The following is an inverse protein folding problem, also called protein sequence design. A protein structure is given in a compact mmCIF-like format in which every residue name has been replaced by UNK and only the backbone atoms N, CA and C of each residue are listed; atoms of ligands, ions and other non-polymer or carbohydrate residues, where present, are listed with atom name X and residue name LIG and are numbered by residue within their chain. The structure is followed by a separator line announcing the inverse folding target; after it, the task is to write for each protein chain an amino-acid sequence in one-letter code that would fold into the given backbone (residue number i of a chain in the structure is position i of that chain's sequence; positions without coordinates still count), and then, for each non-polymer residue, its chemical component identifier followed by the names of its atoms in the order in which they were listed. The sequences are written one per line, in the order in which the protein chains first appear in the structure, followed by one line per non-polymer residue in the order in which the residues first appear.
data_IF_405649262715
#
_entry.id   IF_405649262715
#
_cell.length_a   1.000
_cell.length_b   1.000
_cell.length_c   1.000
_cell.angle_alpha   90.00
_cell.angle_beta   90.00
_cell.angle_gamma   90.00
#
_symmetry.space_group_name_H-M   'P 1'
#
loop_
_entity.id
_entity.type
_entity.pdbx_description
1 polymer ?
#
# COMPACT_ATOMS: atom_id res chain seq x y z
N UNK A 1 -74.68 -1.91 -34.00
CA UNK A 1 -75.33 -0.92 -33.68
C UNK A 1 -76.51 -0.88 -32.90
N UNK A 2 -77.08 0.47 -31.89
CA UNK A 2 -76.50 2.18 -32.48
C UNK A 2 -75.78 1.63 -30.43
N UNK A 3 -75.21 2.88 -30.41
CA UNK A 3 -75.49 4.35 -30.26
C UNK A 3 -76.00 5.07 -29.16
N UNK A 4 -75.87 5.78 -28.36
CA UNK A 4 -74.97 6.82 -28.65
C UNK A 4 -74.57 7.86 -26.93
N UNK A 5 -73.84 8.46 -26.32
CA UNK A 5 -73.21 9.43 -25.64
C UNK A 5 -73.75 10.70 -26.51
N UNK A 6 -73.48 11.87 -25.75
CA UNK A 6 -73.65 12.41 -23.77
C UNK A 6 -74.63 13.47 -23.75
N UNK A 7 -74.59 14.31 -22.76
CA UNK A 7 -73.63 15.46 -22.42
C UNK A 7 -73.32 15.85 -21.56
N UNK A 8 -72.11 17.39 -21.48
CA UNK A 8 -71.23 17.78 -20.85
C UNK A 8 -71.80 18.37 -19.70
N UNK A 9 -71.07 18.74 -18.74
CA UNK A 9 -70.47 19.52 -17.87
C UNK A 9 -71.43 20.89 -17.14
N UNK A 10 -71.38 21.22 -15.90
CA UNK A 10 -70.52 21.84 -15.21
C UNK A 10 -70.65 22.24 -13.42
N UNK A 11 -69.76 22.92 -13.19
CA UNK A 11 -69.08 23.00 -11.32
C UNK A 11 -69.84 23.76 -10.98
N UNK A 12 -69.53 23.22 -9.66
CA UNK A 12 -69.34 23.89 -8.22
C UNK A 12 -68.91 23.03 -6.79
N UNK A 13 -67.74 22.64 -6.74
CA UNK A 13 -67.21 23.22 -5.06
C UNK A 13 -67.66 22.46 -4.10
N UNK A 14 -66.74 21.54 -3.65
CA UNK A 14 -66.07 21.62 -2.26
C UNK A 14 -65.80 20.31 -1.66
N UNK A 15 -64.18 20.45 -1.02
CA UNK A 15 -63.63 19.68 -0.23
C UNK A 15 -62.78 18.56 -0.22
N UNK A 16 -61.48 18.69 0.21
CA UNK A 16 -60.71 18.01 0.33
C UNK A 16 -60.77 16.32 0.94
N UNK A 17 -59.96 15.32 0.59
CA UNK A 17 -59.09 14.77 1.08
C UNK A 17 -58.72 13.78 -0.19
N UNK A 18 -57.56 13.47 -0.25
CA UNK A 18 -56.52 12.37 -0.99
C UNK A 18 -55.24 12.79 -0.64
N UNK A 19 -54.77 11.87 0.65
CA UNK A 19 -53.59 11.28 1.17
C UNK A 19 -52.86 10.74 -0.16
N UNK A 20 -51.35 11.96 -0.30
CA UNK A 20 -50.58 11.45 -1.24
C UNK A 20 -49.98 11.11 0.14
N UNK A 21 -48.86 9.73 -0.16
CA UNK A 21 -48.43 8.63 0.70
C UNK A 21 -46.82 9.64 0.07
N UNK A 22 -46.44 10.59 0.84
CA UNK A 22 -44.96 11.05 0.33
C UNK A 22 -43.74 9.47 1.42
N UNK A 23 -43.63 9.20 0.34
CA UNK A 23 -42.72 8.11 0.86
C UNK A 23 -41.34 8.47 1.22
N UNK A 24 -40.61 9.39 1.96
CA UNK A 24 -39.54 10.53 2.22
C UNK A 24 -38.23 9.36 1.64
N UNK A 25 -37.99 10.00 0.32
CA UNK A 25 -36.13 9.03 -0.16
C UNK A 25 -35.02 9.51 0.81
N UNK A 26 -34.73 9.01 2.12
CA UNK A 26 -33.96 9.55 3.17
C UNK A 26 -33.81 8.94 4.08
N UNK A 27 -32.77 7.90 3.37
CA UNK A 27 -32.26 6.74 4.40
C UNK A 27 -31.27 5.98 3.93
N UNK A 28 -30.68 6.26 2.50
CA UNK A 28 -29.75 5.22 2.19
C UNK A 28 -28.61 5.80 1.63
N UNK A 29 -28.74 6.96 1.87
CA UNK A 29 -26.56 7.42 2.21
C UNK A 29 -25.92 7.23 3.58
N UNK A 30 -26.42 6.65 4.47
CA UNK A 30 -25.52 7.26 5.98
C UNK A 30 -25.03 6.04 6.41
N UNK A 31 -24.37 4.87 5.38
CA UNK A 31 -24.05 3.75 5.81
C UNK A 31 -22.21 3.75 4.62
N UNK A 32 -22.35 4.31 4.15
CA UNK A 32 -20.65 4.34 3.69
C UNK A 32 -19.57 5.22 4.24
N UNK A 33 -19.81 6.36 5.11
CA UNK A 33 -19.08 8.03 5.25
C UNK A 33 -18.72 7.54 6.73
N UNK A 34 -18.63 6.18 7.59
CA UNK A 34 -18.48 6.23 8.65
C UNK A 34 -17.04 5.19 9.00
N UNK A 35 -16.56 4.37 7.97
CA UNK A 35 -15.30 3.76 8.34
C UNK A 35 -14.04 4.18 7.41
N UNK A 36 -13.80 5.42 7.97
CA UNK A 36 -12.00 5.74 8.08
C UNK A 36 -11.79 6.80 9.65
N UNK A 37 -12.32 6.74 10.57
CA UNK A 37 -12.70 6.91 11.31
C UNK A 37 -11.08 6.29 12.65
N UNK A 38 -9.88 6.36 12.25
CA UNK A 38 -8.72 6.35 13.19
C UNK A 38 -9.65 7.25 14.48
N UNK A 39 -9.09 6.69 15.35
CA UNK A 39 -9.29 6.99 16.66
C UNK A 39 -8.05 8.26 16.52
N UNK A 40 -7.88 9.23 15.83
CA UNK A 40 -7.26 10.42 16.11
C UNK A 40 -7.08 10.91 17.56
N UNK A 41 -6.60 10.42 18.33
CA UNK A 41 -6.01 11.65 19.26
C UNK A 41 -5.93 12.91 18.84
N UNK A 42 -6.80 13.64 19.26
CA UNK A 42 -6.68 15.13 18.89
C UNK A 42 -5.98 16.16 19.69
N UNK A 43 -5.06 15.49 20.43
CA UNK A 43 -4.27 16.03 20.88
C UNK A 43 -2.75 16.01 20.13
N UNK A 44 -1.94 17.35 20.16
CA UNK A 44 -1.01 17.38 19.25
C UNK A 44 0.53 16.98 19.78
N UNK A 45 0.06 15.30 19.97
CA UNK A 45 1.17 14.62 20.91
C UNK A 45 2.33 14.56 20.18
N UNK A 46 3.33 15.15 20.18
CA UNK A 46 4.77 14.74 19.67
C UNK A 46 5.14 13.54 20.89
N UNK A 47 4.55 12.36 19.95
CA UNK A 47 5.11 10.67 20.50
C UNK A 47 6.79 11.67 20.64
N UNK A 48 7.15 11.05 21.96
CA UNK A 48 8.33 11.71 22.06
C UNK A 48 9.64 10.03 21.36
N UNK A 49 9.04 9.43 21.32
CA UNK A 49 9.27 7.64 20.65
C UNK A 49 8.59 7.53 19.66
N UNK A 50 9.16 6.99 18.12
CA UNK A 50 7.94 5.47 17.29
C UNK A 50 9.14 4.40 17.67
N UNK A 51 8.18 3.81 17.06
CA UNK A 51 9.17 2.32 17.08
C UNK A 51 8.96 2.14 15.51
N UNK A 52 9.69 1.33 14.83
CA UNK A 52 9.46 0.66 13.35
C UNK A 52 9.75 -0.69 13.30
N UNK A 53 9.26 -1.58 12.73
CA UNK A 53 9.44 -3.12 12.88
C UNK A 53 10.08 -3.32 11.15
N UNK A 54 11.16 -3.99 11.35
CA UNK A 54 11.89 -4.13 9.72
C UNK A 54 11.96 -5.90 10.20
N UNK A 55 11.80 -5.90 8.58
CA UNK A 55 12.45 -7.90 8.29
C UNK A 55 13.59 -7.49 7.40
N UNK A 56 14.48 -8.73 7.17
CA UNK A 56 15.31 -9.11 6.09
C UNK A 56 15.46 -9.82 5.23
N UNK A 57 16.33 -9.51 4.35
CA UNK A 57 16.34 -10.37 3.25
C UNK A 57 17.58 -11.63 3.87
N UNK A 58 18.04 -11.33 4.54
CA UNK A 58 19.19 -12.49 4.65
C UNK A 58 19.05 -13.24 6.71
N UNK A 59 18.52 -12.23 7.21
CA UNK A 59 18.08 -12.93 8.79
C UNK A 59 16.49 -13.34 8.93
N UNK A 60 16.38 -14.35 9.71
CA UNK A 60 15.19 -14.87 9.80
C UNK A 60 14.12 -14.10 11.50
N UNK A 61 15.16 -12.88 11.74
CA UNK A 61 14.22 -12.32 12.33
C UNK A 61 13.84 -11.19 12.14
N UNK A 62 13.07 -10.40 12.83
CA UNK A 62 12.25 -9.19 12.73
C UNK A 62 12.54 -8.58 14.06
N UNK A 63 12.92 -7.43 13.51
CA UNK A 63 14.00 -6.25 14.23
C UNK A 63 12.92 -5.05 14.74
N UNK A 64 13.02 -4.71 16.14
CA UNK A 64 12.05 -3.61 16.61
C UNK A 64 13.24 -2.58 16.53
N UNK A 65 13.33 -1.56 16.16
CA UNK A 65 13.91 0.22 16.62
C UNK A 65 12.68 0.95 16.60
N UNK A 66 13.74 1.80 17.80
CA UNK A 66 13.00 2.82 18.60
C UNK A 66 13.90 4.51 17.75
N UNK A 67 12.81 4.73 17.97
CA UNK A 67 13.26 6.61 16.81
C UNK A 67 13.01 7.54 17.80
N UNK A 68 13.90 8.15 18.35
CA UNK A 68 13.94 9.13 19.24
C UNK A 68 14.09 10.55 18.60
N UNK A 69 12.69 11.37 18.93
CA UNK A 69 12.45 12.75 17.85
C UNK A 69 13.61 13.71 18.19
N UNK A 70 13.25 13.67 19.44
CA UNK A 70 14.39 14.47 20.54
C UNK A 70 15.05 14.76 20.12
N UNK A 71 16.31 13.39 20.19
CA UNK A 71 17.70 13.18 20.01
C UNK A 71 17.87 12.94 18.66
N UNK A 72 17.43 12.79 17.57
CA UNK A 72 17.27 12.21 16.12
C UNK A 72 18.00 10.87 16.51
N UNK A 73 17.77 10.32 17.49
CA UNK A 73 18.04 8.81 17.71
C UNK A 73 17.59 7.61 17.03
N UNK A 74 18.08 6.30 16.31
CA UNK A 74 17.30 5.41 16.12
C UNK A 74 18.16 4.16 16.60
N UNK A 75 18.25 3.46 16.83
CA UNK A 75 18.59 2.29 17.90
C UNK A 75 17.44 0.67 17.75
N UNK A 76 18.37 -0.42 17.20
CA UNK A 76 17.56 -1.60 17.56
C UNK A 76 17.55 -1.86 18.73
N UNK A 77 15.80 -2.08 19.22
CA UNK A 77 15.70 -2.41 20.78
C UNK A 77 15.44 -3.82 20.78
N UNK A 78 14.93 -4.75 19.93
CA UNK A 78 14.66 -6.07 20.10
C UNK A 78 15.15 -6.82 18.54
N UNK A 79 15.31 -7.91 18.87
CA UNK A 79 15.55 -8.91 17.89
C UNK A 79 14.51 -9.84 18.03
N UNK A 80 13.51 -10.22 16.95
CA UNK A 80 12.63 -11.40 17.46
C UNK A 80 12.97 -12.36 16.25
N UNK A 81 12.76 -13.47 16.98
CA UNK A 81 13.16 -14.91 16.07
C UNK A 81 11.43 -14.83 15.18
N UNK A 82 11.96 -14.79 13.98
CA UNK A 82 11.00 -14.95 12.95
C UNK A 82 10.96 -16.05 12.46
N UNK A 83 10.00 -16.26 10.73
CA UNK A 83 9.78 -17.80 10.41
C UNK A 83 10.56 -17.75 9.55
N UNK A 84 11.54 -16.93 8.51
CA UNK A 84 12.39 -17.18 7.69
C UNK A 84 12.67 -15.25 7.81
N UNK A 85 13.57 -15.41 6.09
CA UNK A 85 13.95 -13.88 5.38
C UNK A 85 12.38 -13.00 5.00
N UNK A 86 11.74 -11.79 5.81
CA UNK A 86 10.73 -11.79 5.67
C UNK A 86 10.62 -10.15 4.92
N UNK A 87 10.85 -10.40 3.46
CA UNK A 87 11.00 -9.70 2.77
C UNK A 87 9.76 -7.89 2.61
N UNK A 88 8.53 -8.31 2.99
CA UNK A 88 7.53 -7.55 3.24
C UNK A 88 6.90 -7.48 4.68
N UNK A 89 6.37 -6.68 4.76
CA UNK A 89 5.59 -5.97 6.45
C UNK A 89 4.94 -5.28 5.89
N UNK A 90 3.28 -5.75 6.49
CA UNK A 90 1.84 -4.91 6.26
C UNK A 90 1.47 -4.78 7.51
N UNK A 91 1.15 -3.53 7.90
CA UNK A 91 0.23 -2.89 9.52
C UNK A 91 -1.03 -2.99 9.52
N UNK A 92 -1.59 -3.85 9.44
CA UNK A 92 -2.96 -3.26 9.74
C UNK A 92 -2.77 -2.25 11.23
N UNK A 93 -3.68 -1.51 10.68
CA UNK A 93 -3.98 0.08 12.14
C UNK A 93 -4.71 -0.17 12.51
N UNK A 94 -5.94 -1.34 12.48
CA UNK A 94 -6.99 -1.20 13.47
C UNK A 94 -6.45 -1.86 14.70
N UNK A 95 -7.44 -1.16 15.40
CA UNK A 95 -7.21 -1.59 16.88
C UNK A 95 -7.46 -2.83 17.44
N UNK A 96 -6.99 -4.29 17.74
CA UNK A 96 -5.45 -3.77 18.48
C UNK A 96 -4.81 -3.84 17.12
N UNK A 97 -3.40 -3.55 16.78
CA UNK A 97 -2.22 -3.38 15.86
C UNK A 97 -1.93 -4.55 15.32
N UNK A 98 -1.77 -4.62 14.33
CA UNK A 98 -1.46 -6.08 13.81
C UNK A 98 -0.35 -6.07 12.64
N UNK A 99 0.73 -7.12 13.01
CA UNK A 99 1.86 -6.72 11.51
C UNK A 99 1.77 -7.96 11.07
N UNK A 100 1.64 -8.37 9.56
CA UNK A 100 1.32 -9.12 8.48
C UNK A 100 3.19 -9.51 7.60
N UNK A 101 3.81 -10.70 7.78
CA UNK A 101 4.60 -11.05 6.76
C UNK A 101 4.62 -11.96 5.99
N UNK A 102 5.57 -11.58 4.87
CA UNK A 102 5.92 -12.74 3.76
C UNK A 102 7.18 -13.03 4.35
N UNK A 103 7.40 -14.45 3.79
CA UNK A 103 8.91 -15.52 4.25
C UNK A 103 9.11 -15.51 2.59
N UNK A 104 10.70 -15.89 2.43
CA UNK A 104 11.21 -15.82 1.18
C UNK A 104 11.73 -17.73 1.57
N UNK A 105 11.48 -18.46 2.83
CA UNK A 105 12.29 -19.21 3.17
C UNK A 105 11.24 -20.74 2.63
N UNK A 106 9.93 -20.46 2.84
CA UNK A 106 9.03 -20.86 2.33
C UNK A 106 7.89 -20.21 2.24
N UNK A 107 7.18 -20.55 0.97
CA UNK A 107 5.46 -20.05 0.95
C UNK A 107 4.67 -19.90 2.08
N UNK A 108 4.98 -19.15 3.33
CA UNK A 108 3.60 -19.14 3.97
C UNK A 108 3.63 -17.97 4.46
N UNK A 109 2.63 -17.19 5.09
CA UNK A 109 3.09 -15.43 5.55
C UNK A 109 1.89 -15.76 6.82
N UNK A 110 2.81 -15.06 8.15
CA UNK A 110 2.63 -14.83 9.56
C UNK A 110 1.71 -13.81 9.84
N UNK A 111 1.59 -13.91 11.17
CA UNK A 111 0.86 -12.90 11.61
C UNK A 111 1.23 -12.75 12.66
N UNK A 112 1.35 -11.53 13.76
CA UNK A 112 1.98 -11.09 14.75
C UNK A 112 1.22 -10.05 15.62
N UNK A 113 1.04 -9.88 16.79
CA UNK A 113 0.41 -9.09 17.92
C UNK A 113 1.69 -8.19 18.07
N UNK A 114 1.50 -6.78 18.16
CA UNK A 114 2.18 -6.26 19.22
C UNK A 114 1.83 -5.66 20.63
N UNK A 115 2.67 -6.48 21.30
CA UNK A 115 1.93 -6.46 22.68
C UNK A 115 2.74 -5.18 23.47
N UNK A 116 2.43 -4.05 24.10
CA UNK A 116 2.77 -3.48 25.04
C UNK A 116 2.34 -1.64 24.49
N UNK A 117 1.54 -1.99 23.42
CA UNK A 117 1.20 -0.69 22.65
C UNK A 117 -0.12 0.53 24.13
N UNK A 118 0.08 0.50 25.53
CA UNK A 118 -0.68 1.22 25.88
C UNK A 118 0.16 2.47 26.48
N UNK A 119 -0.01 3.62 26.64
CA UNK A 119 -0.07 4.39 27.24
C UNK A 119 0.33 3.96 28.94
N UNK A 120 1.75 4.39 29.15
CA UNK A 120 2.37 3.85 30.94
C UNK A 120 2.77 2.38 30.66
N UNK A 121 3.26 1.81 30.17
CA UNK A 121 3.62 0.37 30.19
C UNK A 121 5.14 0.29 30.45
N UNK A 122 5.91 1.40 29.94
CA UNK A 122 6.68 2.03 30.06
C UNK A 122 8.34 1.14 29.65
N UNK A 123 7.48 -0.05 28.52
CA UNK A 123 8.83 -0.63 27.89
C UNK A 123 8.60 -0.94 26.29
N UNK A 124 9.34 -1.51 25.76
CA UNK A 124 9.27 -0.91 23.83
C UNK A 124 8.51 -2.24 23.66
N UNK A 125 7.78 -2.16 23.31
CA UNK A 125 6.47 -3.30 21.97
C UNK A 125 7.23 -4.45 21.76
N UNK A 126 6.30 -5.07 22.17
CA UNK A 126 7.23 -6.22 21.81
C UNK A 126 6.01 -7.47 21.01
N UNK A 127 7.36 -8.24 19.68
CA UNK A 127 6.20 -8.85 18.80
C UNK A 127 5.94 -10.29 19.46
N UNK A 128 4.68 -10.66 18.99
CA UNK A 128 4.44 -11.71 19.60
C UNK A 128 3.74 -12.62 18.27
N UNK A 129 4.24 -14.05 17.97
CA UNK A 129 3.68 -14.41 16.78
C UNK A 129 2.62 -14.96 17.21
N UNK A 130 1.23 -15.01 16.18
CA UNK A 130 -0.37 -15.14 16.15
C UNK A 130 -0.24 -16.75 15.61
N UNK A 131 -0.07 -16.84 14.46
CA UNK A 131 0.17 -17.65 13.31
C UNK A 131 0.72 -17.91 12.63
N UNK A 132 1.08 -18.87 11.86
CA UNK A 132 1.12 -19.29 10.34
C UNK A 132 0.35 -19.41 9.61
N UNK A 133 0.06 -19.45 8.22
CA UNK A 133 -0.80 -19.78 6.88
C UNK A 133 0.09 -20.43 5.77
N UNK A 134 -0.16 -21.44 5.38
CA UNK A 134 0.50 -21.85 3.78
C UNK A 134 -0.63 -21.32 2.79
N UNK A 135 0.74 -20.70 2.04
CA UNK A 135 0.37 -20.41 0.61
C UNK A 135 0.50 -21.08 -0.08
N UNK A 136 0.39 -21.25 -1.91
CA UNK A 136 0.22 -21.81 -2.82
C UNK A 136 2.02 -22.28 -3.17
N UNK A 137 2.26 -20.47 -3.86
CA UNK A 137 3.74 -19.94 -3.97
C UNK A 137 4.50 -18.93 -2.98
N UNK A 138 5.79 -18.38 -2.96
CA UNK A 138 6.09 -17.09 -2.01
C UNK A 138 5.25 -15.71 -2.31
N UNK A 139 4.58 -14.90 -1.98
CA UNK A 139 4.51 -13.95 -1.95
C UNK A 139 5.25 -12.75 -1.74
N UNK A 140 5.26 -11.62 -2.75
CA UNK A 140 5.87 -10.77 -2.51
C UNK A 140 5.54 -9.38 -1.89
N UNK A 141 3.89 -9.34 -1.34
CA UNK A 141 3.03 -8.40 -0.91
C UNK A 141 1.92 -8.72 -0.33
N UNK A 142 1.79 -8.38 0.93
CA UNK A 142 0.58 -8.24 1.51
C UNK A 142 0.03 -6.83 1.87
N UNK A 143 -1.23 -6.97 1.77
CA UNK A 143 -2.23 -5.52 2.12
C UNK A 143 -3.69 -6.54 3.08
N UNK A 144 -4.61 -5.76 3.47
CA UNK A 144 -5.97 -6.11 4.27
C UNK A 144 -7.01 -4.87 4.09
N UNK A 145 -8.08 -5.81 4.36
CA UNK A 145 -9.23 -5.00 3.95
C UNK A 145 -10.27 -5.46 4.22
N UNK A 146 -11.43 -5.43 5.17
CA UNK A 146 -12.61 -5.73 6.25
C UNK A 146 -12.57 -6.89 6.41
N UNK A 147 -11.45 -7.44 7.50
CA UNK A 147 -10.79 -8.50 7.82
C UNK A 147 -10.55 -9.08 6.96
N UNK A 148 -10.05 -8.98 5.70
CA UNK A 148 -9.25 -10.05 4.89
C UNK A 148 -8.13 -9.68 4.65
N UNK A 149 -7.07 -10.82 4.49
CA UNK A 149 -5.66 -10.39 4.11
C UNK A 149 -5.49 -10.80 2.35
N UNK A 150 -4.73 -9.86 1.95
CA UNK A 150 -4.59 -10.22 0.46
C UNK A 150 -3.37 -10.73 0.04
N UNK A 151 -2.81 -11.65 -0.24
CA UNK A 151 -1.43 -11.98 -0.53
C UNK A 151 -0.91 -12.36 -2.05
N UNK A 152 -0.42 -11.61 -2.47
CA UNK A 152 0.34 -11.60 -4.42
C UNK A 152 1.45 -11.84 -4.41
N UNK A 153 2.37 -13.39 -5.16
CA UNK A 153 3.66 -13.20 -5.69
C UNK A 153 3.37 -14.30 -6.35
N UNK A 154 4.53 -13.84 -7.82
CA UNK A 154 4.76 -14.92 -9.33
C UNK A 154 3.67 -15.58 -9.33
N UNK A 155 3.37 -16.62 -9.62
CA UNK A 155 1.92 -17.53 -10.21
C UNK A 155 0.51 -17.13 -9.86
N UNK A 156 0.62 -16.94 -8.17
CA UNK A 156 -0.81 -16.84 -7.58
C UNK A 156 -1.00 -15.52 -6.98
N UNK A 157 -1.84 -15.65 -6.17
CA UNK A 157 -2.75 -14.76 -5.39
C UNK A 157 -3.61 -15.25 -4.26
N UNK A 158 -4.09 -14.94 -2.72
CA UNK A 158 -4.53 -15.57 -2.44
C UNK A 158 -5.05 -14.41 -1.20
N UNK A 159 -6.58 -14.72 -1.17
CA UNK A 159 -7.41 -13.95 -0.11
C UNK A 159 -7.54 -14.88 1.23
N UNK A 160 -7.26 -14.58 2.22
CA UNK A 160 -7.57 -15.13 3.62
C UNK A 160 -8.34 -14.28 4.68
N UNK A 161 -9.62 -15.33 5.35
CA UNK A 161 -9.82 -14.56 6.72
C UNK A 161 -8.98 -14.36 7.44
N UNK A 162 -9.03 -13.18 8.27
CA UNK A 162 -8.47 -12.95 9.50
C UNK A 162 -9.60 -12.92 10.44
N UNK A 163 -9.25 -13.20 11.78
CA UNK A 163 -10.08 -13.52 12.90
C UNK A 163 -10.34 -12.03 13.52
N UNK A 164 -11.05 -11.53 13.82
CA UNK A 164 -11.44 -9.86 13.86
C UNK A 164 -10.98 -9.66 15.04
N UNK A 165 -10.76 -10.38 16.27
CA UNK A 165 -10.56 -10.36 18.07
C UNK A 165 -8.85 -10.09 17.59
N UNK A 166 -8.61 -11.57 16.92
CA UNK A 166 -7.36 -11.59 17.09
C UNK A 166 -6.33 -11.57 16.27
N UNK A 167 -6.54 -10.96 14.69
CA UNK A 167 -6.19 -11.23 13.90
C UNK A 167 -5.43 -12.23 13.19
N UNK A 168 -5.99 -13.27 13.83
CA UNK A 168 -5.02 -14.86 13.30
C UNK A 168 -5.12 -14.50 11.77
N UNK A 169 -4.41 -15.57 10.83
CA UNK A 169 -4.98 -15.93 9.15
C UNK A 169 -5.54 -17.25 9.63
N UNK A 170 -6.84 -17.13 9.05
CA UNK A 170 -7.67 -18.42 9.32
C UNK A 170 -7.68 -18.76 7.66
N UNK A 171 -9.16 -19.35 7.66
CA UNK A 171 -9.29 -20.22 6.16
C UNK A 171 -8.84 -19.47 4.55
N UNK A 172 -8.15 -20.00 4.03
CA UNK A 172 -8.07 -19.85 2.54
C UNK A 172 -9.36 -19.33 1.92
N UNK A 173 -9.94 -18.16 1.77
CA UNK A 173 -11.24 -17.99 0.61
C UNK A 173 -11.07 -18.18 -0.64
N UNK A 174 -9.73 -17.58 -1.01
CA UNK A 174 -9.78 -17.87 -2.44
C UNK A 174 -8.01 -17.74 -3.22
N UNK A 175 -8.29 -18.51 -4.04
CA UNK A 175 -6.73 -19.26 -4.69
C UNK A 175 -6.84 -17.94 -6.20
N UNK A 176 -6.15 -17.28 -6.58
CA UNK A 176 -6.15 -15.95 -7.44
C UNK A 176 -5.04 -17.12 -8.45
N UNK A 177 -5.35 -17.18 -9.61
CA UNK A 177 -4.36 -18.04 -10.28
C UNK A 177 -3.63 -17.39 -11.86
N UNK A 178 -2.49 -16.90 -11.59
CA UNK A 178 -2.15 -15.68 -12.79
C UNK A 178 -1.08 -16.47 -13.72
N UNK A 179 -1.58 -17.75 -14.27
CA UNK A 179 -1.48 -19.14 -15.08
C UNK A 179 -2.50 -19.70 -15.28
N UNK A 180 -2.31 -20.85 -16.40
CA UNK A 180 -3.64 -21.53 -16.64
C UNK A 180 -3.27 -22.81 -15.66
N UNK A 181 -4.39 -22.95 -15.03
CA UNK A 181 -4.62 -24.04 -14.26
C UNK A 181 -3.57 -25.57 -13.72
N UNK A 182 -3.65 -25.83 -14.98
CA UNK A 182 -3.21 -27.16 -15.84
C UNK A 182 -1.38 -27.08 -15.83
N UNK A 183 -0.95 -25.69 -15.64
CA UNK A 183 0.30 -25.22 -15.62
C UNK A 183 0.78 -25.25 -14.23
N UNK A 184 0.08 -24.56 -13.09
CA UNK A 184 0.54 -24.33 -12.00
C UNK A 184 1.33 -25.31 -11.35
N UNK A 185 1.31 -26.31 -11.73
CA UNK A 185 2.31 -27.73 -10.83
C UNK A 185 3.85 -27.51 -11.02
N UNK A 186 3.74 -27.09 -12.26
CA UNK A 186 5.35 -26.64 -13.14
C UNK A 186 5.96 -25.40 -12.78
N UNK A 187 4.82 -24.59 -12.56
CA UNK A 187 5.52 -22.89 -12.19
C UNK A 187 6.26 -22.95 -11.04
N UNK A 188 7.50 -22.27 -11.27
CA UNK A 188 8.49 -21.95 -9.89
C UNK A 188 7.52 -21.40 -9.05
N UNK A 189 7.63 -21.84 -7.62
CA UNK A 189 6.48 -21.39 -6.57
C UNK A 189 7.77 -20.51 -5.58
N UNK A 190 8.99 -20.33 -5.70
CA UNK A 190 9.81 -19.55 -5.38
C UNK A 190 10.00 -18.36 -5.14
N UNK A 191 10.88 -17.79 -4.11
CA UNK A 191 11.03 -15.76 -4.42
C UNK A 191 11.87 -15.45 -5.86
N UNK A 192 12.23 -16.59 -6.34
CA UNK A 192 12.76 -16.04 -7.98
C UNK A 192 11.83 -15.66 -8.95
N UNK A 193 10.40 -16.21 -8.77
CA UNK A 193 9.53 -16.27 -9.47
C UNK A 193 9.03 -14.77 -8.95
N UNK A 194 8.87 -13.91 -8.10
CA UNK A 194 8.53 -12.80 -7.98
C UNK A 194 9.47 -11.69 -9.07
N UNK A 195 10.52 -12.25 -9.48
CA UNK A 195 10.98 -11.26 -10.51
C UNK A 195 10.38 -11.40 -12.12
N UNK A 196 9.60 -12.15 -12.25
CA UNK A 196 8.80 -12.34 -13.60
C UNK A 196 7.56 -12.82 -13.22
N UNK A 197 6.67 -12.35 -11.85
CA UNK A 197 5.36 -12.98 -12.30
C UNK A 197 4.61 -11.52 -11.35
N UNK A 198 3.53 -11.84 -10.81
CA UNK A 198 2.47 -10.45 -10.09
C UNK A 198 3.66 -10.27 -9.01
N UNK A 199 3.52 -8.77 -8.08
CA UNK A 199 4.52 -8.83 -7.53
C UNK A 199 4.11 -7.42 -6.34
N UNK A 200 2.45 -6.74 -6.90
CA UNK A 200 1.95 -6.45 -5.63
C UNK A 200 0.38 -6.57 -5.92
N UNK A 201 -0.18 -5.84 -4.76
CA UNK A 201 -1.77 -5.48 -4.59
C UNK A 201 -2.46 -4.50 -3.97
N UNK A 202 -3.36 -3.99 -4.62
CA UNK A 202 -3.84 -3.04 -3.99
C UNK A 202 -5.10 -2.47 -3.93
N UNK A 203 -6.02 -2.55 -3.11
CA UNK A 203 -7.41 -2.64 -2.57
C UNK A 203 -8.11 -0.91 -2.51
N UNK A 204 -8.75 -0.72 -3.92
CA UNK A 204 -9.33 0.56 -3.74
C UNK A 204 -10.17 0.97 -2.71
N UNK A 205 -10.79 1.73 -2.06
CA UNK A 205 -12.05 2.12 -1.17
C UNK A 205 -13.35 1.79 -1.92
N UNK A 206 -13.08 1.89 -3.41
CA UNK A 206 -14.24 1.79 -3.99
C UNK A 206 -14.36 0.35 -4.79
N UNK A 207 -13.51 -0.60 -4.14
CA UNK A 207 -13.62 -2.04 -4.18
C UNK A 207 -12.94 -2.77 -5.61
N UNK A 208 -12.60 -1.81 -6.04
CA UNK A 208 -11.49 -2.85 -7.13
C UNK A 208 -9.93 -2.78 -6.69
N UNK A 209 -9.59 -4.10 -7.23
CA UNK A 209 -8.07 -4.82 -6.61
C UNK A 209 -7.71 -4.12 -8.14
N UNK A 210 -5.83 -4.16 -7.43
CA UNK A 210 -5.03 -3.61 -8.49
C UNK A 210 -3.90 -4.58 -8.34
N UNK A 211 -3.29 -5.40 -9.37
CA UNK A 211 -2.15 -5.97 -9.11
C UNK A 211 -1.51 -6.06 -10.41
N UNK A 212 0.01 -5.67 -10.05
CA UNK A 212 0.76 -5.54 -11.03
C UNK A 212 1.40 -6.41 -11.29
N UNK A 213 1.35 -7.03 -12.58
CA UNK A 213 2.15 -8.25 -13.33
C UNK A 213 3.46 -7.91 -13.92
N UNK A 214 4.44 -7.86 -13.19
CA UNK A 214 6.06 -7.63 -13.59
C UNK A 214 6.32 -8.46 -15.10
N UNK A 215 5.81 -9.59 -15.19
CA UNK A 215 6.24 -10.50 -16.51
C UNK A 215 5.51 -10.29 -17.61
N UNK A 216 4.49 -10.38 -17.34
CA UNK A 216 2.84 -9.93 -18.16
C UNK A 216 2.78 -8.81 -18.72
N UNK A 217 3.71 -8.07 -18.02
CA UNK A 217 4.08 -6.54 -18.32
C UNK A 217 2.87 -5.55 -18.42
N UNK A 218 2.25 -5.90 -17.57
CA UNK A 218 0.29 -5.63 -16.85
C UNK A 218 -0.20 -5.46 -16.00
N UNK A 219 -1.55 -4.68 -15.22
CA UNK A 219 -1.95 -4.31 -14.41
C UNK A 219 -3.38 -5.45 -14.99
N UNK A 220 -3.26 -6.05 -13.86
CA UNK A 220 -4.73 -6.99 -13.96
C UNK A 220 -5.75 -6.22 -12.83
N UNK A 221 -6.84 -6.51 -12.98
CA UNK A 221 -7.79 -5.35 -12.23
C UNK A 221 -9.05 -6.74 -11.68
N UNK A 222 -9.44 -6.68 -10.63
CA UNK A 222 -10.88 -6.96 -10.29
C UNK A 222 -11.30 -6.33 -9.39
N UNK A 223 -12.75 -6.71 -9.60
CA UNK A 223 -13.63 -6.13 -8.62
C UNK A 223 -13.91 -7.45 -6.92
N UNK A 224 -13.76 -6.43 -5.96
CA UNK A 224 -13.92 -7.11 -4.98
C UNK A 224 -15.70 -6.91 -4.22
N UNK A 225 -15.82 -8.09 -4.15
CA UNK A 225 -17.95 -8.47 -3.43
C UNK A 225 -17.17 -8.33 -1.96
N UNK A 226 -17.74 -8.16 -1.41
CA UNK A 226 -17.79 -7.91 0.20
C UNK A 226 -18.86 -8.83 0.51
N UNK A 227 -19.65 -9.03 -0.40
CA UNK A 227 -20.74 -10.43 0.37
C UNK A 227 -19.99 -11.79 0.23
N UNK A 228 -19.53 -12.08 -0.82
CA UNK A 228 -18.78 -13.82 -0.90
C UNK A 228 -17.50 -13.38 -0.79
N UNK A 229 -17.12 -12.15 -0.36
CA UNK A 229 -15.60 -11.88 0.25
C UNK A 229 -14.22 -12.49 -0.97
N UNK A 230 -14.69 -12.48 -2.30
CA UNK A 230 -14.26 -12.47 -3.22
C UNK A 230 -13.48 -12.03 -4.34
N UNK A 231 -12.57 -12.09 -5.37
CA UNK A 231 -12.68 -11.27 -6.44
C UNK A 231 -12.66 -11.90 -7.68
N UNK A 232 -13.44 -10.76 -8.29
CA UNK A 232 -13.59 -11.63 -9.58
C UNK A 232 -12.88 -10.80 -10.87
N UNK A 233 -12.36 -11.38 -11.46
CA UNK A 233 -11.10 -10.70 -12.45
C UNK A 233 -12.07 -9.96 -13.12
N UNK A 234 -12.16 -8.35 -13.94
CA UNK A 234 -12.97 -7.57 -14.11
C UNK A 234 -11.45 -7.20 -16.16
N UNK A 235 -10.56 -6.93 -16.05
CA UNK A 235 -9.86 -7.11 -17.16
C UNK A 235 -8.38 -7.03 -16.62
N UNK A 236 -7.61 -6.97 -17.69
CA UNK A 236 -6.04 -6.57 -17.74
C UNK A 236 -6.13 -5.16 -18.77
N UNK A 237 -4.74 -4.77 -18.36
CA UNK A 237 -4.64 -3.51 -19.05
C UNK A 237 -2.81 -3.39 -18.88
N UNK A 238 -2.87 -3.68 -20.43
CA UNK A 238 -0.98 -3.96 -20.35
C UNK A 238 -0.32 -2.35 -20.40
N UNK A 239 0.82 -2.68 -19.87
CA UNK A 239 1.46 -0.94 -19.73
C UNK A 239 1.90 -0.50 -20.96
N UNK A 240 2.14 0.91 -21.17
CA UNK A 240 2.32 1.54 -22.28
C UNK A 240 3.64 1.16 -23.20
N UNK A 241 4.88 0.49 -22.32
CA UNK A 241 6.23 0.67 -22.99
C UNK A 241 6.28 -0.97 -22.92
N UNK A 242 7.03 -1.45 -23.95
CA UNK A 242 6.87 -2.95 -23.97
C UNK A 242 7.68 -3.51 -22.60
N UNK A 243 8.59 -2.85 -22.18
CA UNK A 243 9.28 -3.50 -21.27
C UNK A 243 9.16 -2.84 -19.77
N UNK A 244 8.03 -1.85 -19.69
CA UNK A 244 8.06 -1.07 -18.07
C UNK A 244 7.74 -2.48 -16.77
N UNK A 245 7.52 -3.56 -17.02
CA UNK A 245 7.68 -4.18 -15.86
C UNK A 245 7.04 -3.68 -14.44
N UNK A 246 5.43 -3.44 -14.91
CA UNK A 246 4.62 -2.82 -13.55
C UNK A 246 4.77 -3.57 -12.24
N UNK A 247 5.22 -2.87 -11.20
CA UNK A 247 5.71 -3.47 -10.06
C UNK A 247 4.68 -3.41 -8.44
N UNK A 248 5.12 -2.15 -7.88
CA UNK A 248 4.17 -1.68 -6.96
C UNK A 248 2.96 -0.76 -7.58
N UNK A 249 1.98 -0.82 -6.83
CA UNK A 249 0.98 0.58 -6.80
C UNK A 249 0.27 0.65 -5.67
N UNK A 250 0.02 2.42 -5.61
CA UNK A 250 -1.00 2.81 -4.78
C UNK A 250 -1.64 3.73 -5.57
N UNK A 251 -2.88 3.35 -4.52
CA UNK A 251 -4.33 4.08 -5.17
C UNK A 251 -4.61 5.55 -4.15
N UNK A 252 -5.17 6.47 -4.74
CA UNK A 252 -5.44 7.50 -3.77
C UNK A 252 -6.52 7.23 -2.81
N UNK A 253 -6.72 7.99 -1.95
CA UNK A 253 -7.65 7.93 -0.49
C UNK A 253 -9.56 7.59 -1.36
N UNK A 254 -9.61 8.28 -2.49
CA UNK A 254 -10.60 8.38 -3.03
C UNK A 254 -10.71 7.51 -4.07
N UNK A 255 -10.19 6.50 -4.51
CA UNK A 255 -9.92 5.61 -5.22
C UNK A 255 -10.35 5.80 -6.65
N UNK A 256 -10.06 6.95 -7.59
CA UNK A 256 -10.42 7.68 -8.77
C UNK A 256 -8.48 7.57 -8.93
N UNK A 257 -7.41 7.33 -8.68
CA UNK A 257 -6.30 7.70 -9.39
C UNK A 257 -5.41 6.10 -8.32
N UNK A 258 -4.70 5.43 -9.50
CA UNK A 258 -3.58 4.52 -9.39
C UNK A 258 -2.30 5.02 -9.85
N UNK A 259 -1.04 4.99 -9.06
CA UNK A 259 0.10 5.43 -9.26
C UNK A 259 0.55 4.10 -8.90
N UNK A 260 1.17 3.96 -10.33
CA UNK A 260 2.31 2.49 -10.69
C UNK A 260 4.12 3.01 -10.88
N UNK A 261 4.95 2.33 -10.25
CA UNK A 261 6.28 2.32 -10.37
C UNK A 261 6.89 1.17 -11.16
N UNK A 262 7.25 1.27 -11.92
CA UNK A 262 7.58 0.44 -13.09
C UNK A 262 9.21 -0.07 -12.64
N UNK A 263 9.46 -1.45 -13.18
CA UNK A 263 10.55 -1.87 -12.48
C UNK A 263 11.63 -1.53 -13.56
N UNK A 264 11.69 -1.91 -14.58
CA UNK A 264 12.56 -1.74 -15.95
C UNK A 264 12.86 -0.39 -16.20
N UNK A 265 11.71 0.47 -16.17
CA UNK A 265 11.99 2.17 -16.94
C UNK A 265 11.98 2.76 -15.77
N UNK A 266 11.67 2.57 -14.35
CA UNK A 266 12.10 3.47 -13.29
C UNK A 266 10.98 4.72 -13.44
N UNK A 267 9.99 4.35 -14.44
CA UNK A 267 8.92 5.55 -14.29
C UNK A 267 7.78 5.62 -12.61
N UNK A 268 6.77 6.65 -12.65
CA UNK A 268 5.79 6.59 -11.99
C UNK A 268 4.65 6.80 -12.99
N UNK A 269 3.41 6.11 -12.96
CA UNK A 269 2.66 5.80 -14.21
C UNK A 269 0.98 6.13 -13.18
N UNK A 270 0.54 7.22 -13.65
CA UNK A 270 -0.59 7.81 -13.33
C UNK A 270 -1.51 7.23 -13.88
N UNK A 271 -2.68 6.66 -13.76
CA UNK A 271 -3.78 6.21 -14.19
C UNK A 271 -4.82 6.83 -13.17
N UNK A 272 -6.08 7.17 -14.52
CA UNK A 272 -7.74 7.29 -13.92
C UNK A 272 -8.25 5.92 -13.40
N UNK A 273 -8.45 6.23 -12.57
CA UNK A 273 -9.59 4.63 -12.04
C UNK A 273 -10.77 4.37 -12.69
N UNK A 274 -11.70 4.11 -13.76
CA UNK A 274 -12.80 4.35 -14.14
C UNK A 274 -13.84 2.91 -13.36
N UNK A 275 -14.99 2.45 -13.90
CA UNK A 275 -15.39 1.34 -12.90
C UNK A 275 -15.33 0.41 -14.29
N UNK A 276 -14.90 0.05 -15.30
CA UNK A 276 -14.39 -0.85 -16.17
C UNK A 276 -13.07 -1.25 -16.88
N UNK A 277 -12.05 -0.07 -16.01
CA UNK A 277 -10.60 -0.29 -16.85
C UNK A 277 -10.07 0.81 -15.75
N UNK A 278 -8.73 0.52 -15.72
CA UNK A 278 -7.85 1.99 -15.64
C UNK A 278 -7.56 2.57 -16.95
N UNK A 279 -7.00 4.05 -17.31
CA UNK A 279 -6.93 4.65 -17.98
C UNK A 279 -5.64 5.45 -17.98
N UNK A 280 -4.21 5.45 -18.73
CA UNK A 280 -3.15 6.42 -18.27
C UNK A 280 -3.00 7.56 -18.74
N UNK A 281 -2.77 8.50 -17.97
CA UNK A 281 -2.54 9.80 -17.97
C UNK A 281 -1.72 10.39 -18.13
N UNK A 282 -0.76 10.22 -17.32
CA UNK A 282 0.80 10.71 -17.10
C UNK A 282 1.91 9.72 -16.77
N UNK A 283 3.06 9.97 -17.19
CA UNK A 283 3.93 8.84 -16.83
C UNK A 283 5.26 10.37 -15.84
N UNK A 284 6.04 9.77 -15.18
CA UNK A 284 7.24 10.82 -14.79
C UNK A 284 8.43 10.11 -14.20
N UNK A 285 9.47 10.18 -14.45
CA UNK A 285 10.71 9.38 -14.51
C UNK A 285 11.33 9.51 -12.97
N UNK A 286 11.17 8.73 -12.09
CA UNK A 286 12.48 8.40 -10.91
C UNK A 286 13.58 9.30 -11.08
N UNK A 287 14.45 8.49 -12.04
CA UNK A 287 15.77 9.14 -12.15
C UNK A 287 15.86 9.92 -13.24
N UNK A 288 16.61 10.70 -12.69
CA UNK A 288 17.09 11.63 -13.88
C UNK A 288 17.77 11.91 -15.54
N UNK A 289 17.21 12.19 -16.32
CA UNK A 289 18.13 11.97 -17.78
C UNK A 289 19.59 12.80 -17.42
N UNK A 290 20.88 12.11 -18.21
CA UNK A 290 20.67 11.08 -19.19
C UNK A 290 20.95 9.62 -18.20
N UNK A 291 20.75 9.37 -17.65
CA UNK A 291 20.66 8.09 -16.54
C UNK A 291 20.22 6.60 -16.92
N UNK A 292 21.21 5.70 -17.21
CA UNK A 292 21.06 4.68 -17.93
C UNK A 292 19.50 3.78 -17.54
N UNK A 293 18.59 3.62 -17.63
CA UNK A 293 17.63 2.98 -17.31
C UNK A 293 17.53 1.39 -16.67
N UNK A 294 18.65 0.83 -17.54
CA UNK A 294 18.81 -0.49 -17.18
C UNK A 294 19.83 -0.49 -16.10
N UNK A 295 20.88 0.63 -15.80
CA UNK A 295 21.14 0.25 -14.19
C UNK A 295 20.42 0.62 -13.18
N UNK A 296 18.68 0.82 -13.41
CA UNK A 296 18.52 0.77 -12.16
C UNK A 296 17.38 -0.11 -12.42
N UNK A 297 16.60 -0.25 -11.34
CA UNK A 297 15.46 -1.06 -10.92
C UNK A 297 14.27 -0.47 -10.07
N UNK A 298 13.21 0.78 -10.35
CA UNK A 298 11.83 0.66 -9.93
C UNK A 298 11.77 -0.35 -8.78
N UNK A 299 11.36 0.05 -7.08
CA UNK A 299 10.85 -0.31 -6.15
C UNK A 299 9.85 -0.01 -5.49
N UNK A 300 9.78 1.13 -4.59
CA UNK A 300 8.39 0.97 -3.65
C UNK A 300 7.73 2.75 -4.73
N UNK A 301 6.78 2.65 -4.14
CA UNK A 301 5.49 4.01 -4.51
C UNK A 301 4.54 3.87 -3.23
N UNK A 302 4.44 5.25 -2.87
CA UNK A 302 3.59 5.59 -1.81
C UNK A 302 3.19 6.66 -2.20
N UNK A 303 1.32 7.38 -1.71
CA UNK A 303 0.93 8.71 -1.57
C UNK A 303 1.30 8.85 -0.21
N UNK A 304 1.33 9.90 -0.06
CA UNK A 304 1.04 10.85 1.17
C UNK A 304 -0.50 10.43 1.88
N UNK A 305 -0.61 10.00 2.56
CA UNK A 305 -1.84 10.19 3.46
C UNK A 305 -2.53 11.49 4.02
N UNK A 306 -3.28 11.39 3.22
CA UNK A 306 -3.87 13.48 3.72
C UNK A 306 -3.78 13.97 4.41
N UNK A 307 -4.60 13.38 5.67
CA UNK A 307 -4.16 13.56 7.01
C UNK A 307 -2.60 14.16 7.59
N UNK A 308 -1.71 13.78 7.07
CA UNK A 308 -0.56 14.12 7.48
C UNK A 308 0.17 15.69 6.62
N UNK A 309 -1.03 15.97 5.83
CA UNK A 309 -0.95 17.42 4.95
C UNK A 309 -2.03 18.24 5.52
N UNK A 310 -1.26 19.58 5.70
CA UNK A 310 -2.50 20.81 5.70
C UNK A 310 -3.16 21.05 4.81
N UNK A 311 -2.69 20.52 2.98
CA UNK A 311 -3.48 20.91 1.83
C UNK A 311 -4.81 19.79 2.29
N UNK A 312 -5.93 20.08 1.47
CA UNK A 312 -6.92 19.07 1.06
C UNK A 312 -6.68 18.61 0.66
N UNK A 313 -6.55 17.18 0.88
CA UNK A 313 -6.36 15.87 -0.47
C UNK A 313 -6.81 16.17 -1.69
N UNK A 314 -8.05 16.33 -1.70
CA UNK A 314 -9.01 17.34 -2.88
C UNK A 314 -8.06 18.24 -3.83
N UNK A 315 -6.96 19.05 -3.58
CA UNK A 315 -6.36 19.46 -4.21
C UNK A 315 -4.81 19.11 -5.01
N UNK A 316 -4.39 18.78 -3.65
CA UNK A 316 -2.80 18.14 -4.24
C UNK A 316 -2.45 16.74 -3.45
N UNK A 317 -1.82 16.12 -4.65
CA UNK A 317 -1.40 14.45 -4.01
C UNK A 317 0.25 14.78 -3.66
N UNK A 318 1.03 14.14 -2.92
CA UNK A 318 2.50 13.44 -3.01
C UNK A 318 2.39 12.59 -3.12
N UNK A 319 3.55 11.69 -4.09
CA UNK A 319 3.68 10.35 -4.30
C UNK A 319 5.03 10.77 -4.22
N UNK A 320 5.50 9.42 -3.61
CA UNK A 320 7.16 9.12 -3.39
C UNK A 320 7.50 7.81 -4.26
N UNK A 321 8.51 7.55 -4.95
CA UNK A 321 8.79 6.16 -5.51
C UNK A 321 10.09 6.26 -5.42
N UNK A 322 10.71 5.02 -5.34
CA UNK A 322 12.16 4.85 -5.41
C UNK A 322 12.37 3.56 -6.36
N UNK A 323 13.68 3.86 -6.64
CA UNK A 323 14.64 2.65 -7.70
C UNK A 323 16.12 2.51 -7.02
N UNK A 324 15.94 0.79 -7.42
CA UNK A 324 17.50 0.45 -6.92
C UNK A 324 18.65 0.83 -8.01
N UNK A 325 19.60 0.64 -7.59
CA UNK A 325 21.24 0.86 -8.32
C UNK A 325 21.35 -0.64 -8.76
N UNK A 326 22.35 -0.91 -9.53
CA UNK A 326 22.93 -2.36 -10.11
C UNK A 326 23.21 -2.88 -9.31
N UNK A 327 24.31 -2.10 -8.38
CA UNK A 327 25.20 -2.29 -7.42
C UNK A 327 25.76 -0.87 -6.72
N UNK A 328 27.19 -1.18 -5.94
CA UNK A 328 27.73 -0.64 -4.64
C UNK A 328 28.00 0.72 -5.42
N UNK A 329 28.30 0.68 -6.60
CA UNK A 329 28.87 2.08 -7.06
C UNK A 329 27.82 3.19 -7.78
N UNK A 330 26.29 2.43 -7.98
CA UNK A 330 25.47 3.29 -8.40
C UNK A 330 23.94 3.48 -6.93
N UNK A 331 24.25 4.37 -6.92
CA UNK A 331 23.38 4.83 -5.45
C UNK A 331 22.00 4.87 -6.34
N UNK A 332 20.68 4.13 -5.65
CA UNK A 332 19.51 4.57 -5.67
C UNK A 332 19.02 5.83 -6.03
N UNK A 333 17.60 6.16 -6.18
CA UNK A 333 16.94 7.19 -5.94
C UNK A 333 15.74 7.26 -5.23
N UNK A 334 15.42 8.83 -4.56
CA UNK A 334 14.00 8.90 -4.11
C UNK A 334 13.59 9.61 -4.87
N UNK A 335 12.44 9.78 -5.61
CA UNK A 335 11.26 10.59 -5.98
C UNK A 335 10.15 10.99 -5.51
N UNK A 336 10.10 12.69 -5.44
CA UNK A 336 8.82 13.15 -4.91
C UNK A 336 7.82 13.48 -6.31
N UNK A 337 6.70 12.89 -6.21
CA UNK A 337 5.87 13.72 -7.18
C UNK A 337 4.93 14.49 -7.14
N UNK A 338 4.02 16.00 -7.40
CA UNK A 338 2.84 16.38 -7.20
C UNK A 338 1.95 16.21 -7.87
N UNK A 339 0.91 15.70 -7.28
CA UNK A 339 -0.40 15.51 -8.87
C UNK A 339 -1.33 16.68 -7.92
N UNK A 340 -1.44 17.50 -8.73
CA UNK A 340 -2.22 18.81 -8.72
C UNK A 340 -3.75 18.61 -9.27
N UNK A 341 -4.53 18.60 -8.83
CA UNK A 341 -6.15 18.02 -9.24
C UNK A 341 -6.99 19.20 -10.15
N UNK A 342 -6.35 20.09 -9.87
CA UNK A 342 -7.18 21.15 -10.41
C UNK A 342 -6.58 21.50 -11.92
N UNK A 343 -5.46 21.32 -11.87
CA UNK A 343 -4.28 21.24 -13.25
C UNK A 343 -4.43 19.84 -14.04
N UNK A 344 -4.61 19.32 -13.12
CA UNK A 344 -4.40 17.59 -13.88
C UNK A 344 -3.24 17.48 -14.41
N UNK A 345 -2.20 17.75 -13.73
CA UNK A 345 -0.82 18.24 -14.01
C UNK A 345 -0.23 16.70 -13.10
N UNK A 346 0.74 16.20 -13.24
CA UNK A 346 1.57 15.45 -12.29
C UNK A 346 2.90 15.71 -12.69
N UNK A 347 3.96 16.36 -11.71
CA UNK A 347 5.19 16.79 -11.91
C UNK A 347 6.15 16.46 -10.87
N UNK A 348 7.42 15.75 -11.26
CA UNK A 348 8.31 15.62 -10.45
C UNK A 348 9.17 17.41 -9.51
N UNK A 349 9.06 17.21 -8.33
CA UNK A 349 9.24 18.05 -7.21
C UNK A 349 10.62 17.83 -7.15
N UNK A 350 10.74 16.51 -6.79
CA UNK A 350 12.58 16.32 -6.56
C UNK A 350 12.93 15.12 -6.73
N UNK A 351 14.22 14.94 -6.91
CA UNK A 351 14.88 13.75 -7.21
C UNK A 351 15.83 14.18 -6.23
N UNK A 352 16.35 12.38 -5.48
CA UNK A 352 17.20 12.76 -4.29
C UNK A 352 17.91 11.37 -4.64
N UNK A 353 19.24 11.68 -4.42
CA UNK A 353 19.80 10.24 -4.62
C UNK A 353 19.75 9.84 -3.39
N UNK A 354 20.04 8.00 -3.11
CA UNK A 354 19.71 7.59 -1.70
C UNK A 354 21.20 6.92 -1.17
N UNK A 355 21.76 6.98 -0.22
CA UNK A 355 22.87 7.03 0.65
C UNK A 355 23.82 5.68 -0.13
N UNK A 356 22.81 4.77 -0.42
CA UNK A 356 23.25 3.11 -1.30
C UNK A 356 22.78 2.77 -2.46
N UNK A 357 22.82 1.89 -3.13
CA UNK A 357 21.86 1.15 -4.25
C UNK A 357 20.91 0.87 -3.55
N UNK A 358 20.81 0.59 -2.47
CA UNK A 358 19.52 -0.06 -1.79
C UNK A 358 19.22 -1.61 -1.77
N UNK A 359 20.33 -2.36 -2.52
CA UNK A 359 20.47 -4.07 -2.80
C UNK A 359 19.21 -4.43 -3.37
N UNK A 360 18.13 -4.84 -2.57
CA UNK A 360 17.35 -5.54 -3.35
C UNK A 360 16.17 -4.92 -2.69
N UNK A 361 16.37 -3.50 -1.53
CA UNK A 361 14.89 -2.78 -0.87
C UNK A 361 15.11 -1.58 -1.65
N UNK A 362 15.69 -0.29 -0.78
CA UNK A 362 14.99 0.46 -1.22
C UNK A 362 14.16 1.28 -0.62
N UNK A 363 13.30 0.59 -0.15
CA UNK A 363 11.79 0.56 -0.01
C UNK A 363 11.41 2.11 1.33
N UNK A 364 9.92 2.15 1.03
CA UNK A 364 10.16 3.68 2.36
C UNK A 364 8.90 3.44 2.70
N UNK A 365 8.20 3.85 3.65
CA UNK A 365 7.32 3.94 4.43
C UNK A 365 6.89 5.22 5.01
N UNK A 366 5.81 6.28 5.35
CA UNK A 366 5.68 7.06 6.19
C UNK A 366 4.94 6.67 7.81
N UNK A 367 5.86 7.69 8.10
CA UNK A 367 5.63 7.38 9.61
C UNK A 367 3.93 7.93 10.01
N UNK A 368 2.78 7.35 10.74
CA UNK A 368 1.94 7.94 10.94
C UNK A 368 1.66 9.11 11.46
N UNK A 369 2.56 9.46 12.68
CA UNK A 369 2.73 10.83 13.15
C UNK A 369 2.69 11.87 12.39
N UNK A 370 1.87 12.81 12.51
CA UNK A 370 1.99 14.39 12.54
C UNK A 370 2.61 15.00 12.54
N UNK A 371 4.15 15.44 11.90
CA UNK A 371 4.81 16.35 12.67
C UNK A 371 5.02 17.84 12.44
N UNK A 372 5.89 18.35 12.59
CA UNK A 372 5.96 20.12 12.71
C UNK A 372 5.09 20.06 11.35
N UNK A 373 4.67 21.32 11.50
CA UNK A 373 3.87 21.88 9.70
C UNK A 373 4.70 21.67 8.41
N UNK A 374 4.14 21.28 7.29
CA UNK A 374 5.08 21.14 6.08
C UNK A 374 6.19 19.74 6.12
N UNK A 375 6.08 19.28 7.60
CA UNK A 375 6.63 18.18 7.41
C UNK A 375 6.49 16.79 7.68
N UNK A 376 7.35 15.90 6.79
CA UNK A 376 6.88 14.07 6.20
C UNK A 376 7.98 13.34 7.34
N UNK A 377 7.97 12.71 8.41
CA UNK A 377 8.74 11.54 8.38
C UNK A 377 8.24 9.94 7.55
N UNK A 378 9.66 9.73 7.32
CA UNK A 378 9.02 8.66 6.66
C UNK A 378 10.49 7.15 6.86
N UNK A 379 10.59 6.32 6.64
CA UNK A 379 11.52 4.66 6.83
C UNK A 379 12.17 4.63 5.56
N UNK A 380 13.59 4.43 5.35
CA UNK A 380 14.09 4.30 4.07
C UNK A 380 14.85 3.22 5.05
N UNK A 381 14.82 1.67 4.05
CA UNK A 381 15.44 0.65 4.05
C UNK A 381 16.75 -0.04 3.12
N UNK A 382 17.66 -0.39 3.28
CA UNK A 382 18.77 -0.60 2.28
C UNK A 382 19.48 -1.97 2.85
N UNK A 383 18.80 -2.77 1.98
CA UNK A 383 19.78 -4.10 1.78
C UNK A 383 21.26 -4.32 1.76
N UNK A 384 22.01 -3.68 0.76
CA UNK A 384 23.37 -3.40 0.42
C UNK A 384 24.42 -3.29 1.80
N UNK A 385 24.18 -2.43 2.51
CA UNK A 385 25.07 -2.30 3.81
C UNK A 385 23.79 -2.94 5.27
N UNK A 386 22.71 -2.46 5.31
CA UNK A 386 21.54 -2.85 5.84
C UNK A 386 21.41 -1.91 6.98
N UNK A 387 21.45 -1.00 6.43
CA UNK A 387 20.73 0.06 6.56
C UNK A 387 19.19 0.55 6.76
N UNK A 388 18.52 0.77 8.31
CA UNK A 388 17.61 1.58 7.90
C UNK A 388 18.14 2.86 8.45
N UNK A 389 16.87 3.79 7.84
CA UNK A 389 17.41 5.55 7.92
C UNK A 389 16.14 6.18 8.28
N UNK A 390 15.48 6.74 9.06
CA UNK A 390 14.58 7.78 8.71
C UNK A 390 14.66 8.88 7.90
N UNK A 391 14.02 9.57 7.15
CA UNK A 391 14.10 10.72 6.47
C UNK A 391 13.09 12.11 6.97
N UNK A 392 13.47 13.22 6.63
CA UNK A 392 12.58 14.28 7.18
C UNK A 392 12.97 14.78 5.59
N UNK A 393 11.37 14.79 4.88
CA UNK A 393 10.93 15.78 3.71
C UNK A 393 10.28 16.85 4.64
N UNK A 394 10.78 17.96 3.73
CA UNK A 394 10.31 19.09 3.68
C UNK A 394 9.20 19.49 2.53
N UNK A 395 8.16 19.53 2.98
CA UNK A 395 7.12 20.05 1.99
C UNK A 395 7.03 21.42 1.09
N UNK A 396 7.54 22.79 1.89
CA UNK A 396 7.75 23.98 1.29
C UNK A 396 9.11 24.36 1.13
N UNK A 397 10.12 23.66 0.86
CA UNK A 397 11.40 23.47 0.19
C UNK A 397 12.02 22.65 -0.48
N UNK A 398 10.77 21.21 -0.50
CA UNK A 398 11.40 20.17 -1.64
C UNK A 398 12.84 19.57 -1.14
N UNK A 399 12.87 19.14 0.03
CA UNK A 399 14.20 18.93 0.29
C UNK A 399 14.17 17.36 1.39
N UNK A 400 15.08 16.87 1.14
CA UNK A 400 15.20 15.49 1.97
C UNK A 400 16.49 15.83 2.86
N UNK A 401 15.93 15.31 4.17
CA UNK A 401 17.50 14.73 5.02
C UNK A 401 17.26 13.81 5.62
N UNK A 402 18.56 12.94 5.71
CA UNK A 402 18.67 11.92 6.82
C UNK A 402 18.72 12.06 8.53
N UNK A 403 17.65 11.71 8.82
CA UNK A 403 17.39 12.62 10.35
C UNK A 403 18.22 11.40 11.24
N UNK A 404 17.82 10.31 11.26
CA UNK A 404 18.84 9.40 11.75
C UNK A 404 19.21 7.99 11.05
N UNK A 405 20.10 7.32 11.38
CA UNK A 405 20.29 6.42 10.47
C UNK A 405 21.04 4.79 11.46
N UNK A 406 20.66 3.88 11.61
CA UNK A 406 20.80 2.58 12.40
C UNK A 406 20.87 1.07 11.37
N UNK A 407 22.11 0.08 12.04
CA UNK A 407 22.40 -0.66 11.43
C UNK A 407 21.22 -1.74 11.82
N UNK A 408 20.82 -2.58 10.75
CA UNK A 408 19.73 -3.26 11.47
C UNK A 408 20.40 -4.68 12.29
N UNK A 409 21.74 -4.80 12.31
CA UNK A 409 22.18 -6.18 12.84
C UNK A 409 23.49 -5.75 12.50
N UNK A 410 24.49 -6.82 11.62
CA UNK A 410 25.55 -6.75 10.70
C UNK A 410 25.39 -6.60 9.14
N UNK A 411 26.72 -5.98 8.60
CA UNK A 411 27.00 -5.71 7.43
C UNK A 411 26.07 -7.04 6.85
N UNK A 412 25.91 -6.90 5.74
CA UNK A 412 25.02 -7.84 4.60
C UNK A 412 23.62 -8.67 5.37
N UNK A 413 23.33 -8.18 6.52
CA UNK A 413 22.26 -8.91 6.90
C UNK A 413 20.70 -8.36 5.44
N UNK A 414 21.06 -7.10 5.83
CA UNK A 414 20.13 -5.85 5.16
C UNK A 414 18.81 -6.21 5.88
N UNK A 415 18.81 -4.68 5.19
CA UNK A 415 17.30 -4.10 5.46
C UNK A 415 16.01 -4.80 4.51
N UNK A 416 15.00 -4.89 4.56
CA UNK A 416 14.00 -5.32 3.44
C UNK A 416 12.75 -4.32 3.61
N UNK A 417 11.75 -4.63 4.26
CA UNK A 417 10.89 -3.34 4.03
C UNK A 417 10.78 -3.46 5.77
N UNK A 418 10.04 -1.93 5.77
CA UNK A 418 10.11 -1.50 7.28
C UNK A 418 8.60 -0.86 7.55
N UNK A 419 8.10 -1.02 8.44
CA UNK A 419 6.67 -0.31 9.56
C UNK A 419 6.52 0.49 10.75
N UNK A 420 5.86 1.18 10.20
CA UNK A 420 6.20 2.40 11.81
C UNK A 420 4.30 1.58 12.17
N UNK A 421 5.35 1.48 13.97
CA UNK A 421 3.67 1.33 14.87
C UNK A 421 3.53 2.42 15.80
#
# INVERSE_FOLDING_TARGET
MPSVVPPADTNSARSNSRARFWVPVVAIVMASVLYNRIPLDRSGDHREASYIISGSFASSSLYVLRYERASCTLAVVQSVPGLGPHQYLHIDRLTPQRVYATSWTAPHITAWAIDGDHPGSGGAPRLRLINQSPITAISSYITSKHSLLFSVGGPTGEVHQLMPETGAIEEKLQEILFVPKEALDQEDKSHRALRYGSHGIEVSSLGQVFVPHLGLNSIWIYNFDPHTKSLEFLTEVKSLQPDDGPRHAVVSEDGKRLYVVTEHTSRVDLYDVTRQAILHRASSFVIEEPQEHSKYRGDTVRIVPSYLTDSSPKSREYIFATTRGTGASQPGHLAVFLFDVEKQTLTNVLRWETPTSGGKANAIEFSPVKSETNKLELVLTDDELGWVSVLEYDLLHNSIRVVATCLLDQINIGASHAVWI
#
